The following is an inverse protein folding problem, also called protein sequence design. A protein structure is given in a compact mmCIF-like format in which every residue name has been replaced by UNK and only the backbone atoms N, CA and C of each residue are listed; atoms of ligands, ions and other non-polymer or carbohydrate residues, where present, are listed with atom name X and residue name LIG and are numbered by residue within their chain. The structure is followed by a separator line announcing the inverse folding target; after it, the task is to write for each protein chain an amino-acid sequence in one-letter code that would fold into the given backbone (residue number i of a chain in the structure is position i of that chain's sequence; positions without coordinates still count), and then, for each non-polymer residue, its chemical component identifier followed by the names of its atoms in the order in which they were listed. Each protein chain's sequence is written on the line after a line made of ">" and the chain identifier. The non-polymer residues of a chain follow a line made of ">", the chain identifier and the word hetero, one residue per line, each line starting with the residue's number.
data_IF_112361770490
#
_entry.id   IF_112361770490
#
_cell.length_a   1.000
_cell.length_b   1.000
_cell.length_c   1.000
_cell.angle_alpha   90.00
_cell.angle_beta   90.00
_cell.angle_gamma   90.00
#
_symmetry.space_group_name_H-M   'P 1'
#
loop_
_entity.id
_entity.type
_entity.pdbx_description
1 polymer ?
#
# COMPACT_ATOMS: atom_id res chain seq x y z
N UNK A 1 -18.11 -45.48 -17.82
CA UNK A 1 -18.86 -44.29 -18.29
C UNK A 1 -18.35 -43.28 -17.59
N UNK A 2 -18.05 -41.87 -18.48
CA UNK A 2 -17.05 -41.25 -17.54
C UNK A 2 -17.93 -40.16 -16.98
N UNK A 3 -18.34 -39.75 -16.01
CA UNK A 3 -16.89 -38.39 -14.87
C UNK A 3 -17.27 -37.31 -15.97
N UNK A 4 -18.47 -36.57 -15.21
CA UNK A 4 -18.45 -35.32 -15.76
C UNK A 4 -18.03 -34.20 -14.68
N UNK A 5 -16.20 -33.93 -15.14
CA UNK A 5 -16.28 -32.88 -14.53
C UNK A 5 -16.41 -32.10 -15.18
N UNK A 6 -16.85 -30.82 -13.72
CA UNK A 6 -17.35 -29.41 -14.42
C UNK A 6 -15.64 -28.84 -14.22
N UNK A 7 -15.94 -28.71 -15.88
CA UNK A 7 -14.43 -27.72 -16.36
C UNK A 7 -14.83 -26.36 -15.68
N UNK A 8 -13.97 -25.77 -14.14
CA UNK A 8 -14.21 -24.53 -13.85
C UNK A 8 -13.66 -23.47 -14.75
N UNK A 9 -14.40 -22.78 -15.69
CA UNK A 9 -14.34 -21.86 -16.48
C UNK A 9 -13.12 -21.17 -17.07
N UNK A 10 -11.93 -21.16 -17.71
CA UNK A 10 -11.00 -20.05 -17.55
C UNK A 10 -11.46 -18.97 -17.54
N UNK A 11 -10.63 -18.33 -16.54
CA UNK A 11 -11.07 -16.49 -16.63
C UNK A 11 -10.70 -16.11 -17.50
N UNK A 12 -11.22 -15.46 -18.52
CA UNK A 12 -11.33 -14.38 -19.56
C UNK A 12 -11.05 -13.34 -19.11
N UNK A 13 -9.69 -12.73 -18.90
CA UNK A 13 -9.30 -11.57 -18.69
C UNK A 13 -8.81 -10.63 -19.48
N UNK A 14 -9.93 -11.21 -20.80
CA UNK A 14 -9.37 -10.57 -21.74
C UNK A 14 -9.22 -9.15 -22.48
N UNK A 15 -10.00 -8.29 -21.29
CA UNK A 15 -9.69 -7.10 -21.43
C UNK A 15 -8.75 -6.29 -20.33
N UNK A 16 -8.02 -7.27 -19.57
CA UNK A 16 -7.47 -6.75 -18.99
C UNK A 16 -5.88 -5.46 -19.34
N UNK A 17 -6.42 -4.35 -19.06
CA UNK A 17 -5.30 -3.42 -19.67
C UNK A 17 -4.61 -2.68 -18.55
N UNK A 18 -4.69 -3.01 -17.68
CA UNK A 18 -3.74 -2.07 -16.72
C UNK A 18 -3.70 -2.86 -15.07
N UNK A 19 -2.72 -3.17 -14.30
CA UNK A 19 -2.69 -3.47 -13.29
C UNK A 19 -1.24 -2.80 -12.44
N UNK A 20 -1.80 -2.25 -11.19
CA UNK A 20 -1.04 -1.59 -10.56
C UNK A 20 -0.95 -1.64 -9.16
N UNK A 21 0.76 -1.87 -8.45
CA UNK A 21 0.25 -1.97 -7.27
C UNK A 21 1.00 -0.71 -6.35
N UNK A 22 -0.12 -0.44 -4.96
CA UNK A 22 0.00 0.67 -4.44
C UNK A 22 0.20 0.25 -2.51
N UNK A 23 1.50 0.64 -2.38
CA UNK A 23 1.70 1.08 -0.95
C UNK A 23 0.83 1.63 0.10
N UNK A 24 0.20 1.25 1.30
CA UNK A 24 -0.08 1.79 2.05
C UNK A 24 0.16 1.29 3.59
N UNK A 25 -0.83 2.10 4.58
CA UNK A 25 -0.17 1.40 5.99
C UNK A 25 -0.38 0.00 6.09
N UNK A 26 -1.86 -0.19 5.19
CA UNK A 26 -2.33 -2.06 6.08
C UNK A 26 -1.68 -2.65 4.62
N UNK A 27 -0.26 -2.20 3.75
CA UNK A 27 0.26 -3.14 2.54
C UNK A 27 0.38 -2.77 1.32
N UNK A 28 0.57 -3.72 0.58
CA UNK A 28 0.62 -3.78 -0.64
C UNK A 28 -0.49 -4.45 -1.57
N UNK A 29 -1.35 -2.88 -1.71
CA UNK A 29 -2.91 -3.61 -2.84
C UNK A 29 -2.79 -3.59 -3.94
N UNK A 30 -3.05 -4.44 -4.64
CA UNK A 30 -3.12 -4.87 -5.92
C UNK A 30 -4.37 -4.30 -6.90
N UNK A 31 -4.63 -3.16 -8.03
CA UNK A 31 -5.35 -2.74 -8.34
C UNK A 31 -5.43 -3.08 -9.85
N UNK A 32 -6.72 -3.89 -10.30
CA UNK A 32 -6.94 -4.38 -11.64
C UNK A 32 -7.60 -3.45 -12.70
N UNK A 33 -7.81 -3.28 -13.74
CA UNK A 33 -8.68 -2.47 -14.05
C UNK A 33 -9.02 -3.25 -16.11
N UNK A 34 -9.73 -3.58 -15.91
CA UNK A 34 -10.58 -4.26 -17.46
C UNK A 34 -11.30 -2.82 -18.43
N UNK A 35 -11.11 -3.23 -19.53
CA UNK A 35 -11.35 -1.86 -20.48
C UNK A 35 -11.62 -2.59 -22.25
N UNK A 36 -12.73 -2.96 -22.14
CA UNK A 36 -13.41 -3.48 -23.30
C UNK A 36 -13.62 -1.96 -24.50
N UNK A 37 -12.82 -1.58 -25.70
CA UNK A 37 -12.75 -0.66 -26.43
C UNK A 37 -14.11 -0.33 -27.32
N UNK A 38 -14.41 -1.52 -27.22
CA UNK A 38 -15.89 -2.09 -28.57
C UNK A 38 -17.22 -1.15 -27.59
N UNK A 39 -17.17 -1.72 -26.14
CA UNK A 39 -18.18 -1.61 -25.35
C UNK A 39 -18.20 -0.66 -24.22
N UNK A 40 -17.47 -0.27 -23.96
CA UNK A 40 -17.04 0.73 -22.92
C UNK A 40 -17.41 0.24 -22.07
N UNK A 41 -17.16 -1.20 -21.44
CA UNK A 41 -17.11 -1.64 -20.66
C UNK A 41 -15.92 -1.53 -19.58
N UNK A 42 -16.25 -1.57 -18.16
CA UNK A 42 -14.99 -1.20 -16.99
C UNK A 42 -15.31 -2.32 -15.91
N UNK A 43 -13.92 -2.86 -15.70
CA UNK A 43 -13.91 -3.49 -14.18
C UNK A 43 -12.56 -2.97 -13.55
N UNK A 44 -12.90 -2.64 -12.28
CA UNK A 44 -12.04 -2.84 -11.36
C UNK A 44 -11.90 -3.52 -9.84
N UNK A 45 -10.69 -4.23 -9.99
CA UNK A 45 -10.41 -5.38 -9.00
C UNK A 45 -9.57 -4.66 -7.62
N UNK A 46 -9.95 -5.08 -6.68
CA UNK A 46 -8.61 -4.62 -5.48
C UNK A 46 -8.50 -5.85 -5.07
N UNK A 47 -7.31 -6.72 -4.96
CA UNK A 47 -7.04 -7.89 -4.20
C UNK A 47 -7.69 -9.00 -5.09
N UNK A 48 -7.87 -8.67 -6.39
CA UNK A 48 -8.86 -9.74 -7.03
C UNK A 48 -10.21 -9.58 -7.17
N UNK A 49 -10.79 -9.26 -5.61
CA UNK A 49 -12.22 -8.70 -5.02
C UNK A 49 -12.67 -7.48 -6.23
N UNK A 50 -13.77 -8.01 -6.64
CA UNK A 50 -14.45 -6.62 -8.21
C UNK A 50 -15.40 -5.57 -6.99
N UNK A 51 -14.39 -4.65 -7.14
CA UNK A 51 -15.08 -2.88 -6.42
C UNK A 51 -16.58 -2.32 -7.27
N UNK A 52 -16.04 -2.94 -8.69
CA UNK A 52 -16.87 -1.91 -9.59
C UNK A 52 -16.84 -2.12 -11.70
N UNK A 53 -18.31 -2.69 -11.64
CA UNK A 53 -18.60 -2.82 -12.82
C UNK A 53 -19.39 -1.98 -13.51
N UNK A 54 -18.95 -1.78 -14.54
CA UNK A 54 -19.86 -1.04 -15.36
C UNK A 54 -20.09 -2.13 -16.82
N UNK A 55 -20.89 -2.39 -17.30
CA UNK A 55 -21.05 -3.42 -18.77
C UNK A 55 -20.66 -3.03 -19.73
N UNK A 56 -21.45 -1.37 -19.90
CA UNK A 56 -21.53 -0.82 -21.18
C UNK A 56 -21.69 0.55 -21.07
N UNK A 57 -20.68 1.53 -22.09
CA UNK A 57 -20.77 2.87 -21.41
C UNK A 57 -20.35 3.38 -22.90
N UNK A 58 -21.24 4.69 -23.41
CA UNK A 58 -21.35 5.32 -24.97
C UNK A 58 -19.74 5.89 -24.79
N UNK A 59 -19.02 6.27 -23.66
CA UNK A 59 -17.79 7.30 -23.74
C UNK A 59 -17.00 6.04 -23.13
N UNK A 60 -15.77 6.10 -23.40
CA UNK A 60 -14.61 5.20 -23.63
C UNK A 60 -13.95 6.00 -22.80
N UNK A 61 -13.58 7.08 -22.72
CA UNK A 61 -12.46 7.96 -22.20
C UNK A 61 -12.97 8.78 -20.84
N UNK A 62 -12.36 9.13 -19.65
CA UNK A 62 -12.95 9.75 -18.49
C UNK A 62 -12.35 9.02 -17.18
N UNK A 63 -13.14 8.94 -16.19
CA UNK A 63 -12.88 8.62 -15.25
C UNK A 63 -13.16 7.79 -14.45
N UNK A 64 -12.94 7.11 -13.38
CA UNK A 64 -13.34 6.27 -12.32
C UNK A 64 -12.67 6.33 -10.96
N UNK A 65 -13.59 6.93 -9.52
CA UNK A 65 -13.49 7.08 -8.81
C UNK A 65 -13.73 6.15 -7.56
N UNK A 66 -12.66 5.77 -6.81
CA UNK A 66 -12.60 4.85 -5.46
C UNK A 66 -11.87 4.84 -4.43
N UNK A 67 -12.13 4.64 -3.14
CA UNK A 67 -10.84 4.18 -2.32
C UNK A 67 -10.22 3.15 -1.93
N UNK A 68 -9.16 3.25 -1.66
CA UNK A 68 -8.36 2.33 -1.33
C UNK A 68 -7.97 2.11 0.00
N UNK A 69 -7.56 0.54 0.71
CA UNK A 69 -6.85 0.61 2.00
C UNK A 69 -7.66 0.88 3.23
N UNK A 70 -7.20 0.96 4.31
CA UNK A 70 -7.77 1.33 5.78
C UNK A 70 -8.12 2.39 6.06
N UNK A 71 -7.20 3.20 5.21
CA UNK A 71 -6.58 4.84 5.06
C UNK A 71 -7.94 5.50 4.29
N UNK A 72 -8.47 4.50 3.47
CA UNK A 72 -9.35 5.36 2.40
C UNK A 72 -9.27 6.01 1.60
N UNK A 73 -7.73 5.85 0.59
CA UNK A 73 -7.19 6.83 0.11
C UNK A 73 -7.88 6.73 -0.99
N UNK A 74 -7.58 8.20 -1.60
CA UNK A 74 -8.68 8.25 -2.88
C UNK A 74 -8.03 8.21 -3.98
N UNK A 75 -8.55 7.58 -4.77
CA UNK A 75 -7.97 6.78 -6.22
C UNK A 75 -8.76 7.30 -7.17
N UNK A 76 -8.26 8.01 -8.22
CA UNK A 76 -8.36 8.37 -9.79
C UNK A 76 -7.99 7.50 -10.53
N UNK A 77 -8.66 6.78 -11.39
CA UNK A 77 -8.11 5.87 -12.38
C UNK A 77 -8.95 6.71 -13.87
N UNK A 78 -7.91 7.01 -14.47
CA UNK A 78 -8.35 7.65 -15.56
C UNK A 78 -7.59 6.96 -17.06
N UNK A 79 -8.55 7.16 -17.82
CA UNK A 79 -8.77 6.96 -19.39
C UNK A 79 -8.45 7.90 -20.07
N UNK A 80 -7.45 8.21 -20.76
CA UNK A 80 -7.34 9.29 -21.98
C UNK A 80 -6.94 8.80 -23.41
N UNK A 81 -7.45 9.22 -24.64
CA UNK A 81 -7.26 8.88 -25.48
C UNK A 81 -5.61 9.02 -26.20
N UNK A 82 -5.10 8.36 -26.98
CA UNK A 82 -4.19 8.30 -27.52
C UNK A 82 -3.86 8.08 -29.15
N UNK A 83 -3.37 8.55 -30.37
CA UNK A 83 -3.38 8.57 -31.47
C UNK A 83 -3.72 7.14 -32.25
N UNK A 84 -4.44 6.89 -32.90
CA UNK A 84 -4.41 5.94 -33.89
C UNK A 84 -5.36 4.92 -32.71
N UNK A 85 -6.45 5.01 -32.33
CA UNK A 85 -7.27 4.76 -31.58
C UNK A 85 -6.96 4.07 -30.58
N UNK A 86 -5.63 4.30 -29.80
CA UNK A 86 -5.50 3.86 -28.53
C UNK A 86 -5.77 3.93 -27.00
N UNK A 87 -5.51 3.86 -25.68
CA UNK A 87 -5.78 4.71 -24.58
C UNK A 87 -4.50 4.90 -23.63
N UNK A 88 -4.66 5.83 -22.65
CA UNK A 88 -3.62 5.51 -21.83
C UNK A 88 -4.35 5.40 -20.67
N UNK A 89 -3.32 4.70 -19.75
CA UNK A 89 -3.82 4.52 -18.54
C UNK A 89 -3.42 5.29 -17.20
N UNK A 90 -4.19 5.55 -16.32
CA UNK A 90 -3.45 6.45 -15.22
C UNK A 90 -4.19 6.49 -13.63
N UNK A 91 -3.34 6.01 -12.77
CA UNK A 91 -3.90 5.93 -11.66
C UNK A 91 -2.91 7.07 -10.28
N UNK A 92 -4.34 7.51 -10.12
CA UNK A 92 -3.98 8.83 -9.00
C UNK A 92 -4.31 8.26 -7.38
N UNK A 93 -3.22 8.65 -6.63
CA UNK A 93 -3.57 8.14 -5.31
C UNK A 93 -3.22 9.41 -4.26
N UNK A 94 -4.57 9.84 -3.98
CA UNK A 94 -3.92 11.08 -2.93
C UNK A 94 -3.74 12.29 -3.91
N UNK A 95 -4.02 12.36 -5.37
CA UNK A 95 -4.10 13.28 -5.99
C UNK A 95 -2.95 13.32 -6.75
N UNK A 96 -2.00 12.29 -6.61
CA UNK A 96 -1.12 12.28 -7.03
C UNK A 96 -0.55 11.07 -7.68
N UNK A 97 0.32 11.49 -8.66
CA UNK A 97 0.56 9.58 -9.99
C UNK A 97 0.79 8.88 -8.96
N UNK A 98 1.20 7.31 -9.40
CA UNK A 98 1.44 6.50 -8.57
C UNK A 98 3.34 6.84 -8.15
N UNK A 99 4.06 7.14 -9.25
CA UNK A 99 4.97 6.98 -9.04
C UNK A 99 5.36 7.87 -8.03
N UNK A 100 5.20 9.24 -7.72
CA UNK A 100 5.43 10.30 -6.86
C UNK A 100 4.38 9.61 -5.69
N UNK A 101 3.49 8.80 -5.83
CA UNK A 101 2.73 8.55 -4.52
C UNK A 101 3.68 7.49 -3.71
N UNK A 102 4.05 6.20 -4.23
CA UNK A 102 5.07 5.65 -3.32
C UNK A 102 6.28 5.91 -3.06
N UNK A 103 7.45 6.74 -4.23
CA UNK A 103 8.34 7.72 -4.05
C UNK A 103 8.26 8.34 -2.21
N UNK A 104 7.09 8.96 -2.31
CA UNK A 104 6.85 9.85 -1.39
C UNK A 104 6.17 8.91 -0.41
N UNK A 105 6.09 7.80 -0.16
CA UNK A 105 5.29 7.08 0.61
C UNK A 105 6.86 5.70 1.42
N UNK A 106 8.08 5.77 0.56
CA UNK A 106 9.28 4.92 1.21
C UNK A 106 10.02 6.44 1.66
N UNK A 107 9.82 7.70 1.30
CA UNK A 107 10.76 8.65 2.07
C UNK A 107 10.03 9.03 3.65
N UNK A 108 8.76 9.21 3.60
CA UNK A 108 8.14 9.28 4.75
C UNK A 108 8.20 8.48 5.86
N UNK A 109 7.58 6.67 5.29
CA UNK A 109 7.60 6.16 6.39
C UNK A 109 8.72 5.05 6.41
N UNK A 110 8.37 4.44 7.81
CA UNK A 110 9.00 3.33 8.19
C UNK A 110 8.82 1.95 8.12
N UNK A 111 9.04 0.72 7.98
CA UNK A 111 8.13 -0.66 8.33
C UNK A 111 9.25 -1.32 8.39
N UNK A 112 8.65 -2.58 9.59
CA UNK A 112 9.28 -3.73 10.31
C UNK A 112 8.13 -4.61 10.71
N UNK A 113 8.90 -5.72 9.84
CA UNK A 113 8.20 -7.22 10.40
C UNK A 113 8.74 -7.11 11.84
N UNK A 114 7.12 -7.23 12.55
CA UNK A 114 7.55 -7.73 14.28
C UNK A 114 6.78 -9.32 14.70
N UNK A 115 7.92 -10.28 14.82
CA UNK A 115 7.14 -11.56 15.15
C UNK A 115 7.03 -11.87 16.13
N UNK A 116 5.79 -11.88 16.75
CA UNK A 116 5.80 -12.15 18.54
C UNK A 116 5.08 -13.80 17.90
N UNK A 117 4.77 -14.04 19.67
CA UNK A 117 4.78 -15.63 20.07
C UNK A 117 3.24 -15.70 19.60
N UNK A 118 2.51 -14.87 18.86
CA UNK A 118 1.07 -14.94 18.63
C UNK A 118 0.88 -14.56 17.14
N UNK A 119 1.37 -13.80 16.78
CA UNK A 119 1.03 -13.18 15.41
C UNK A 119 2.84 -12.56 14.75
N UNK A 120 2.50 -12.24 13.43
CA UNK A 120 3.22 -11.63 12.49
C UNK A 120 2.72 -10.13 12.27
N UNK A 121 3.34 -9.09 12.93
CA UNK A 121 2.78 -7.30 13.66
C UNK A 121 3.65 -6.32 12.24
N UNK A 122 3.07 -6.18 11.50
CA UNK A 122 3.77 -5.04 10.62
C UNK A 122 3.36 -3.74 11.86
N UNK A 123 4.52 -3.12 11.85
CA UNK A 123 4.85 -1.60 12.60
C UNK A 123 5.68 -0.76 11.63
N UNK A 124 4.68 0.07 11.31
CA UNK A 124 4.76 1.75 10.79
C UNK A 124 5.52 2.86 11.36
N UNK A 125 5.99 3.59 11.22
CA UNK A 125 6.24 4.97 11.63
C UNK A 125 5.79 5.93 10.59
N UNK A 126 5.28 7.16 10.51
CA UNK A 126 4.89 7.83 10.03
C UNK A 126 6.11 9.22 10.64
N UNK A 127 7.43 9.44 9.94
CA UNK A 127 8.57 10.28 10.09
C UNK A 127 8.11 11.62 10.49
N UNK A 128 7.31 12.30 9.60
CA UNK A 128 6.45 13.61 9.48
C UNK A 128 5.35 13.79 11.03
N UNK A 129 4.30 12.99 11.27
CA UNK A 129 3.51 13.05 12.31
C UNK A 129 4.37 12.70 13.54
N UNK A 130 5.43 11.78 13.42
CA UNK A 130 5.79 11.17 14.53
C UNK A 130 4.72 9.70 14.68
N UNK A 131 3.30 9.52 14.22
CA UNK A 131 2.86 8.29 14.54
C UNK A 131 3.11 7.42 13.74
N UNK A 132 3.01 6.38 15.50
CA UNK A 132 3.28 4.50 15.01
C UNK A 132 1.90 3.99 14.93
N UNK A 133 2.24 2.91 13.71
CA UNK A 133 0.83 1.90 13.53
C UNK A 133 1.42 0.70 13.50
N UNK A 134 0.80 -0.16 14.45
CA UNK A 134 0.84 -1.62 14.55
C UNK A 134 -0.45 -2.68 13.94
N UNK A 135 -0.21 -2.97 13.09
CA UNK A 135 -1.05 -3.95 11.75
C UNK A 135 -2.27 -2.74 11.26
N UNK A 136 -1.54 -1.43 10.79
CA UNK A 136 -2.34 -0.01 10.33
C UNK A 136 -3.49 0.36 11.31
N UNK A 137 -3.70 -0.26 12.55
CA UNK A 137 -3.93 0.75 13.90
C UNK A 137 -3.30 1.79 14.42
N UNK A 138 -3.28 2.77 14.47
CA UNK A 138 -2.63 3.85 15.80
C UNK A 138 -2.50 3.17 16.64
N UNK A 139 -1.39 3.42 17.30
CA UNK A 139 -1.26 3.13 18.71
C UNK A 139 -0.34 4.28 19.42
N UNK A 140 -0.94 4.14 20.78
CA UNK A 140 -0.04 5.17 21.71
C UNK A 140 1.05 5.19 21.95
N UNK A 141 2.14 5.82 22.31
CA UNK A 141 3.10 5.79 22.55
C UNK A 141 4.06 6.42 23.96
N UNK A 142 4.57 6.44 24.31
CA UNK A 142 5.38 6.90 25.62
C UNK A 142 6.82 7.88 25.13
N UNK A 143 6.83 8.88 24.72
CA UNK A 143 7.73 9.52 24.05
C UNK A 143 8.93 9.69 25.31
N UNK A 144 9.99 9.58 25.09
CA UNK A 144 11.32 9.67 26.06
C UNK A 144 12.35 10.44 25.71
N UNK A 145 12.94 11.12 26.33
CA UNK A 145 14.61 11.93 25.84
C UNK A 145 15.74 11.28 26.48
N UNK A 146 16.23 10.39 25.66
CA UNK A 146 17.81 10.00 26.17
C UNK A 146 19.14 10.31 25.41
N UNK A 147 19.94 10.12 25.70
CA UNK A 147 21.22 10.71 25.69
C UNK A 147 21.38 11.33 24.25
N UNK A 148 21.25 9.89 23.29
CA UNK A 148 21.80 10.37 22.21
C UNK A 148 20.52 10.29 21.22
N UNK A 149 19.44 10.66 21.47
CA UNK A 149 18.02 11.15 20.98
C UNK A 149 16.32 10.45 21.35
N UNK A 150 15.88 10.18 20.89
CA UNK A 150 14.24 10.31 21.48
C UNK A 150 13.67 8.45 21.35
N UNK A 151 12.99 8.20 22.51
CA UNK A 151 12.77 7.04 21.98
C UNK A 151 11.02 6.66 22.13
N UNK A 152 10.20 6.33 21.28
CA UNK A 152 9.16 6.03 21.24
C UNK A 152 8.78 4.74 21.66
N UNK A 153 8.43 4.95 22.79
CA UNK A 153 7.95 2.99 23.46
C UNK A 153 6.21 2.68 23.41
N UNK A 154 6.27 1.74 23.24
CA UNK A 154 4.91 0.81 23.32
C UNK A 154 4.70 -0.82 23.14
N UNK A 155 3.07 -1.62 23.21
CA UNK A 155 3.75 -2.45 23.22
C UNK A 155 3.33 -3.65 22.35
N UNK A 156 3.63 -4.79 22.23
CA UNK A 156 3.47 -5.41 20.88
C UNK A 156 2.82 -6.90 21.80
N UNK A 157 1.91 -7.43 22.30
CA UNK A 157 1.25 -8.99 22.18
C UNK A 157 1.73 -8.93 24.18
N UNK A 158 2.01 -7.73 24.89
CA UNK A 158 3.01 -7.96 25.90
C UNK A 158 4.85 -7.54 25.87
N UNK A 159 5.02 -7.45 24.78
CA UNK A 159 6.82 -7.21 24.42
C UNK A 159 6.70 -5.63 24.56
N UNK A 160 7.84 -5.53 25.13
CA UNK A 160 8.33 -4.01 24.62
C UNK A 160 8.48 -3.70 23.52
N UNK A 161 8.41 -2.85 22.78
CA UNK A 161 8.72 -2.32 21.85
C UNK A 161 9.69 -0.23 21.68
N UNK A 162 10.13 -0.21 21.36
CA UNK A 162 11.25 1.01 21.17
C UNK A 162 11.91 1.01 19.77
N UNK A 163 10.72 2.15 19.37
CA UNK A 163 11.14 2.98 17.90
C UNK A 163 12.03 4.19 18.85
N UNK A 164 14.09 4.16 18.00
CA UNK A 164 14.81 5.18 18.57
C UNK A 164 14.90 6.24 17.56
N UNK A 165 14.71 7.09 17.99
CA UNK A 165 15.50 7.92 16.52
C UNK A 165 16.77 8.34 16.88
N UNK A 166 17.89 8.78 16.32
CA UNK A 166 19.13 9.22 16.59
C UNK A 166 19.80 10.26 15.43
N UNK A 167 20.63 10.94 15.81
CA UNK A 167 21.09 12.09 15.23
C UNK A 167 22.36 11.46 14.80
N UNK A 168 22.58 11.23 13.87
CA UNK A 168 23.97 11.26 13.03
C UNK A 168 24.60 12.39 12.99
N UNK A 169 25.98 12.55 13.23
CA UNK A 169 26.90 13.43 12.75
C UNK A 169 27.55 14.29 11.83
N UNK A 170 26.87 13.35 10.71
CA UNK A 170 27.10 13.93 9.26
C UNK A 170 25.79 14.53 8.27
N UNK A 171 25.56 15.56 7.94
CA UNK A 171 24.47 16.17 7.78
C UNK A 171 22.97 15.51 7.62
N UNK A 172 22.89 14.04 7.20
CA UNK A 172 22.29 13.76 6.62
C UNK A 172 20.69 12.77 6.85
N UNK A 173 20.57 13.09 8.46
CA UNK A 173 19.05 13.11 9.13
C UNK A 173 19.23 12.13 9.99
N UNK A 174 17.74 11.89 10.50
CA UNK A 174 17.57 11.30 11.44
C UNK A 174 17.02 10.10 11.58
N UNK A 175 17.87 8.75 11.85
CA UNK A 175 18.11 6.99 11.35
C UNK A 175 17.12 6.68 12.70
N UNK A 176 16.13 6.43 12.55
CA UNK A 176 14.75 5.01 13.59
C UNK A 176 15.12 4.00 12.96
N UNK A 177 15.32 3.26 14.41
CA UNK A 177 15.68 1.96 14.53
C UNK A 177 14.76 1.33 15.53
N UNK A 178 14.01 -0.21 15.08
CA UNK A 178 13.10 -0.60 16.27
C UNK A 178 13.75 -1.80 16.90
N UNK A 179 13.46 -1.93 18.31
CA UNK A 179 13.70 -2.31 19.25
C UNK A 179 12.94 -3.41 19.88
N UNK A 180 12.68 -4.84 19.70
CA UNK A 180 12.05 -5.44 20.35
C UNK A 180 12.44 -6.56 21.73
N UNK A 181 12.01 -5.52 23.10
CA UNK A 181 13.16 -6.31 24.37
C UNK A 181 13.97 -6.03 24.23
N UNK A 182 15.00 -4.99 23.64
CA UNK A 182 16.16 -4.45 23.20
C UNK A 182 16.79 -5.19 21.93
N UNK A 183 16.43 -6.14 21.77
CA UNK A 183 17.07 -6.50 19.95
C UNK A 183 16.16 -6.13 19.23
N UNK A 184 17.33 -5.17 18.12
CA UNK A 184 17.06 -4.67 16.96
C UNK A 184 16.19 -5.44 15.90
N UNK A 185 15.11 -4.53 15.43
CA UNK A 185 14.12 -5.46 14.34
C UNK A 185 14.91 -5.09 12.32
N UNK A 186 15.10 -5.62 11.75
CA UNK A 186 15.42 -5.20 10.23
C UNK A 186 14.60 -4.33 9.85
N UNK A 187 14.93 -3.40 9.26
CA UNK A 187 13.75 -2.55 8.27
C UNK A 187 13.38 -3.46 7.18
N UNK A 188 12.43 -3.38 6.61
CA UNK A 188 11.79 -4.07 5.79
C UNK A 188 12.21 -3.21 4.14
N UNK A 189 12.88 -3.82 3.77
CA UNK A 189 13.42 -3.00 2.10
C UNK A 189 14.20 -2.53 2.11
N UNK A 190 15.14 -2.88 3.23
CA UNK A 190 16.69 -2.44 3.15
C UNK A 190 17.41 -3.93 3.17
N UNK A 191 17.98 -3.23 1.49
CA UNK A 191 18.88 -3.84 1.11
C UNK A 191 20.47 -3.53 1.76
N UNK A 192 20.67 -5.01 2.40
CA UNK A 192 22.40 -5.23 3.07
C UNK A 192 23.43 -4.93 1.63
#
# INVERSE_FOLDING_TARGET
>A
MSDSTKVLKKNDRSDLVACWNVPLLDGVHVIEFEHGTTSGKRVIRIDGKEILRREWMFKLVGEEVFTLGIQKAKCVLRVDPLPLFAFSYTLMVDGKCLDKFTEKHELTNRYWTVITEKYRNTVVLEKHSLNVFVNAEPVETENVFVDNGTEMRFQIDGENVVIRASYTHKRDGVIHELFVNGREIQEDGSCD
#
